data_IF_969871964167
#
_entry.id   IF_969871964167
#
_cell.length_a   1.000
_cell.length_b   1.000
_cell.length_c   1.000
_cell.angle_alpha   90.00
_cell.angle_beta   90.00
_cell.angle_gamma   90.00
#
_symmetry.space_group_name_H-M   'P 1'
#
loop_
_entity.id
_entity.type
_entity.pdbx_description
1 polymer ?
#
# COMPACT_ATOMS: atom_id res chain seq x y z
N UNK A 1 -3.49 -10.55 10.42
CA UNK A 1 -4.88 -10.98 10.47
C UNK A 1 -5.53 -9.56 10.23
N UNK A 2 -6.80 -9.68 8.94
CA UNK A 2 -7.30 -7.90 9.56
C UNK A 2 -9.39 -8.97 9.46
N UNK A 3 -9.95 -8.21 9.77
CA UNK A 3 -11.23 -8.29 9.94
C UNK A 3 -12.01 -8.66 8.22
N UNK A 4 -12.47 -9.53 8.36
CA UNK A 4 -13.28 -9.31 6.65
C UNK A 4 -14.49 -8.45 6.41
N UNK A 5 -14.18 -7.51 5.44
CA UNK A 5 -14.91 -6.64 4.74
C UNK A 5 -15.26 -5.59 6.06
N UNK A 6 -14.13 -5.28 6.96
CA UNK A 6 -14.78 -4.79 8.03
C UNK A 6 -14.24 -2.69 7.32
N UNK A 7 -13.65 -2.62 6.87
CA UNK A 7 -13.60 -1.38 6.33
C UNK A 7 -14.35 -0.88 5.41
N UNK A 8 -15.06 -2.00 4.16
CA UNK A 8 -16.18 -2.02 3.55
C UNK A 8 -17.38 -1.28 4.58
N UNK A 9 -17.89 -2.30 5.87
CA UNK A 9 -18.86 -1.88 6.51
C UNK A 9 -18.40 -0.43 7.39
N UNK A 10 -17.28 0.24 7.37
CA UNK A 10 -16.97 1.25 7.98
C UNK A 10 -17.42 2.21 7.52
N UNK A 11 -17.31 2.33 5.76
CA UNK A 11 -17.12 2.98 5.16
C UNK A 11 -18.66 3.32 4.58
N UNK A 12 -19.35 2.49 4.80
CA UNK A 12 -20.87 2.24 4.56
C UNK A 12 -21.98 2.98 5.48
N UNK A 13 -21.50 2.86 6.91
CA UNK A 13 -21.44 3.96 8.35
C UNK A 13 -21.31 5.05 7.73
N UNK A 14 -19.99 5.43 7.73
CA UNK A 14 -19.72 6.97 7.90
C UNK A 14 -18.77 6.85 6.75
N UNK A 15 -19.81 7.62 5.54
CA UNK A 15 -19.64 7.90 4.21
C UNK A 15 -18.48 8.86 3.91
N UNK A 16 -18.59 9.70 4.74
CA UNK A 16 -17.72 11.12 5.17
C UNK A 16 -16.18 10.79 5.73
N UNK A 17 -16.15 9.33 5.83
CA UNK A 17 -14.77 9.04 6.42
C UNK A 17 -13.42 8.93 5.14
N UNK A 18 -14.14 8.52 3.90
CA UNK A 18 -13.77 8.71 3.00
C UNK A 18 -13.01 9.99 2.25
N UNK A 19 -12.28 10.43 2.11
CA UNK A 19 -12.44 11.66 1.07
C UNK A 19 -11.08 11.77 0.05
N UNK A 20 -11.37 12.02 -1.04
CA UNK A 20 -10.35 12.40 -2.37
C UNK A 20 -9.52 13.09 -1.85
N UNK A 21 -7.88 12.27 -1.82
CA UNK A 21 -6.45 13.19 -2.07
C UNK A 21 -6.52 13.37 -3.83
N UNK A 22 -5.86 14.54 -3.45
CA UNK A 22 -5.36 15.36 -4.98
C UNK A 22 -3.44 15.48 -4.68
N UNK A 23 -2.92 15.27 -6.10
CA UNK A 23 -1.70 15.65 -5.94
C UNK A 23 -1.51 17.16 -6.38
N UNK A 24 -0.51 17.72 -5.34
CA UNK A 24 -0.12 18.85 -5.62
C UNK A 24 0.19 19.47 -6.73
N UNK A 25 0.00 19.93 -7.74
CA UNK A 25 0.34 20.85 -9.12
C UNK A 25 1.35 21.54 -9.16
N UNK A 26 1.97 21.77 -9.86
CA UNK A 26 2.71 22.57 -9.92
C UNK A 26 2.41 24.33 -9.83
N UNK A 27 1.04 24.15 -10.25
CA UNK A 27 0.27 25.58 -10.36
C UNK A 27 -0.29 25.84 -9.15
N UNK A 28 -0.94 25.11 -8.21
CA UNK A 28 -1.10 25.17 -7.22
C UNK A 28 -0.45 24.48 -6.04
N UNK A 29 0.52 24.96 -5.33
CA UNK A 29 1.44 23.96 -4.43
C UNK A 29 0.57 23.94 -3.14
N UNK A 30 -0.46 24.84 -2.73
CA UNK A 30 -1.60 24.46 -1.66
C UNK A 30 -2.85 23.33 -1.77
N UNK A 31 -2.00 22.27 -1.39
CA UNK A 31 -2.85 20.88 -1.27
C UNK A 31 -4.21 21.14 -0.54
N UNK A 32 -5.39 21.10 -1.42
CA UNK A 32 -6.98 20.97 -0.96
C UNK A 32 -7.06 20.18 -0.22
N UNK A 33 -6.21 19.09 0.39
CA UNK A 33 -6.23 18.12 0.89
C UNK A 33 -6.32 18.29 2.41
N UNK A 34 -7.48 17.44 3.15
CA UNK A 34 -7.38 17.66 4.63
C UNK A 34 -5.91 17.65 5.49
N UNK A 35 -5.81 18.66 6.53
CA UNK A 35 -4.71 18.34 7.37
C UNK A 35 -4.51 16.91 8.31
N UNK A 36 -3.39 16.41 7.83
CA UNK A 36 -3.61 15.39 8.81
C UNK A 36 -2.22 15.42 9.85
N UNK A 37 -2.56 15.12 11.41
CA UNK A 37 -1.69 14.84 12.01
C UNK A 37 -0.70 13.30 11.84
N UNK A 38 -1.34 12.68 11.80
CA UNK A 38 -0.44 11.33 12.47
C UNK A 38 -0.90 10.28 10.36
N UNK A 39 0.32 9.63 10.22
CA UNK A 39 -0.28 8.94 8.91
C UNK A 39 0.70 7.61 9.24
N UNK A 40 -0.10 6.35 9.09
CA UNK A 40 0.31 4.70 9.32
C UNK A 40 0.50 4.27 7.91
N UNK A 41 1.35 3.39 7.98
CA UNK A 41 1.18 2.79 6.50
C UNK A 41 1.74 1.51 6.59
N UNK A 42 1.03 0.47 6.23
CA UNK A 42 1.50 -0.65 6.11
C UNK A 42 2.43 -0.96 4.75
N UNK A 43 3.49 -1.15 5.09
CA UNK A 43 5.09 -1.16 3.74
C UNK A 43 4.23 -2.60 3.14
N UNK A 44 4.27 -3.41 3.61
CA UNK A 44 3.85 -4.90 2.49
C UNK A 44 3.13 -4.15 1.48
N UNK A 45 2.01 -3.65 2.04
CA UNK A 45 0.75 -3.05 0.65
C UNK A 45 1.58 -2.04 -0.47
N UNK A 46 2.75 -1.21 0.37
CA UNK A 46 3.50 -0.47 -0.61
C UNK A 46 4.53 -1.23 -0.82
N UNK A 47 5.28 -2.23 -0.63
CA UNK A 47 6.39 -2.93 -0.89
C UNK A 47 5.97 -3.77 -1.99
N UNK A 48 5.00 -4.65 -2.20
CA UNK A 48 4.43 -5.57 -3.30
C UNK A 48 4.54 -4.73 -4.56
N UNK A 49 3.33 -3.86 -4.49
CA UNK A 49 3.22 -3.35 -6.34
C UNK A 49 4.79 -2.16 -6.62
N UNK A 50 5.51 -1.91 -5.73
CA UNK A 50 6.81 -1.22 -6.26
C UNK A 50 7.68 -2.38 -6.86
N UNK A 51 7.64 -3.86 -6.59
CA UNK A 51 8.76 -4.39 -6.59
C UNK A 51 8.06 -5.37 -7.74
N UNK A 52 6.89 -5.63 -7.73
CA UNK A 52 6.20 -6.10 -8.92
C UNK A 52 5.38 -5.13 -9.50
N UNK A 53 5.45 -4.02 -10.60
CA UNK A 53 4.37 -3.10 -10.65
C UNK A 53 3.90 -4.28 -11.73
N UNK A 54 1.85 -4.41 -12.11
CA UNK A 54 1.07 -4.69 -12.34
C UNK A 54 0.76 -4.07 -13.89
N UNK A 55 1.33 -2.52 -13.82
CA UNK A 55 1.46 -1.57 -14.97
C UNK A 55 2.75 -2.17 -15.86
N UNK A 56 2.09 -2.60 -17.01
CA UNK A 56 3.47 -2.89 -18.20
C UNK A 56 4.34 -1.71 -18.73
N UNK A 57 3.61 -0.57 -18.34
CA UNK A 57 4.74 0.47 -18.78
C UNK A 57 5.29 1.00 -17.65
N UNK A 58 5.69 0.16 -16.42
CA UNK A 58 6.57 0.20 -15.34
C UNK A 58 7.62 -0.65 -15.44
N UNK A 59 8.80 -0.46 -15.63
CA UNK A 59 9.80 -1.07 -15.56
C UNK A 59 10.14 -1.94 -14.23
N UNK A 60 10.09 -3.18 -14.39
CA UNK A 60 10.12 -4.10 -13.31
C UNK A 60 11.56 -4.12 -13.01
N UNK A 61 11.54 -3.74 -11.71
CA UNK A 61 13.23 -3.45 -10.97
C UNK A 61 13.83 -4.63 -10.95
N UNK A 62 15.25 -4.94 -11.67
CA UNK A 62 16.23 -5.92 -11.73
C UNK A 62 17.18 -6.44 -10.22
N UNK A 63 17.22 -5.73 -9.66
CA UNK A 63 18.43 -5.60 -8.58
C UNK A 63 17.85 -4.98 -6.99
N UNK A 64 18.19 -5.30 -5.67
CA UNK A 64 17.83 -4.73 -5.07
C UNK A 64 17.56 -3.31 -4.60
N UNK A 65 19.07 -2.89 -4.97
CA UNK A 65 18.70 -1.39 -5.45
C UNK A 65 17.72 -0.14 -5.91
N UNK A 66 17.37 -0.78 -6.93
CA UNK A 66 16.31 -0.66 -7.87
C UNK A 66 15.05 -0.87 -7.06
N UNK A 67 14.31 -1.52 -6.53
CA UNK A 67 13.39 -2.19 -5.74
C UNK A 67 13.76 -0.86 -4.48
N UNK A 68 14.62 -0.88 -3.95
CA UNK A 68 14.82 0.70 -2.89
C UNK A 68 14.24 1.53 -3.46
N UNK A 69 14.95 2.04 -4.40
CA UNK A 69 14.80 2.85 -5.15
C UNK A 69 12.99 3.52 -5.22
N UNK A 70 13.02 2.42 -6.13
CA UNK A 70 11.25 2.52 -6.40
C UNK A 70 10.19 2.54 -5.06
N UNK A 71 10.59 2.03 -3.95
CA UNK A 71 9.87 1.98 -2.51
C UNK A 71 9.94 3.48 -2.10
N UNK A 72 11.29 4.34 -2.01
CA UNK A 72 11.18 5.43 -1.75
C UNK A 72 10.57 6.06 -2.73
N UNK A 73 10.64 6.34 -3.73
CA UNK A 73 9.98 7.36 -4.67
C UNK A 73 8.53 6.99 -4.12
N UNK A 74 7.97 5.87 -4.45
CA UNK A 74 6.79 5.50 -4.21
C UNK A 74 6.10 6.15 -2.25
N UNK A 75 6.98 6.50 -1.40
CA UNK A 75 6.94 6.66 -0.48
C UNK A 75 6.92 8.53 -0.14
N UNK A 76 7.89 9.34 -1.05
CA UNK A 76 7.80 10.25 -1.19
C UNK A 76 6.80 11.11 -1.89
N UNK A 77 6.04 10.22 -3.03
CA UNK A 77 4.84 10.77 -3.32
C UNK A 77 3.95 10.42 -2.66
N UNK A 78 3.54 9.69 -1.96
CA UNK A 78 2.40 9.88 -0.93
C UNK A 78 2.72 10.91 0.45
N UNK A 79 3.99 11.06 1.07
CA UNK A 79 4.52 12.22 1.80
C UNK A 79 4.05 13.22 0.99
N UNK A 80 3.98 13.90 -0.17
CA UNK A 80 4.01 15.05 -0.91
C UNK A 80 2.39 14.92 -0.58
N UNK A 81 1.48 14.12 -1.09
CA UNK A 81 -0.34 14.15 -0.89
C UNK A 81 -0.55 14.44 0.34
N UNK A 82 -0.11 13.49 1.33
CA UNK A 82 -0.87 13.29 3.20
C UNK A 82 0.02 14.63 3.70
N UNK A 83 1.49 14.78 3.33
CA UNK A 83 2.16 15.54 4.35
C UNK A 83 1.26 15.80 6.04
N UNK A 84 2.01 14.64 7.00
CA UNK A 84 1.58 14.60 8.11
C UNK A 84 2.41 15.35 8.70
N UNK A 85 1.87 16.42 9.68
CA UNK A 85 2.27 16.95 11.05
C UNK A 85 3.11 16.63 12.01
N UNK A 86 2.64 15.07 12.67
CA UNK A 86 3.12 14.89 13.85
C UNK A 86 3.77 13.91 13.61
N UNK A 87 3.04 12.65 13.28
CA UNK A 87 3.81 11.43 13.09
C UNK A 87 3.76 10.34 11.70
N UNK A 88 5.09 9.49 11.11
CA UNK A 88 4.69 9.09 10.42
C UNK A 88 5.30 7.47 11.10
N UNK A 89 4.34 6.64 10.62
CA UNK A 89 4.81 5.31 11.21
C UNK A 89 4.47 4.08 10.35
N UNK A 90 5.55 3.51 9.61
CA UNK A 90 6.05 2.79 8.76
C UNK A 90 6.01 1.16 9.53
N UNK A 91 4.58 0.56 9.42
CA UNK A 91 4.75 -0.76 9.92
C UNK A 91 4.93 -2.12 8.85
N UNK A 92 5.91 -3.01 8.99
CA UNK A 92 6.39 -4.18 8.62
C UNK A 92 6.07 -5.50 9.01
N UNK A 93 5.21 -5.88 8.13
CA UNK A 93 5.10 -7.51 8.36
C UNK A 93 6.16 -8.15 9.63
N UNK A 94 6.12 -8.06 10.49
CA UNK A 94 6.88 -9.46 10.71
C UNK A 94 6.72 -11.46 10.71
N UNK A 95 7.44 -12.21 11.60
CA UNK A 95 6.80 -13.25 11.47
C UNK A 95 5.17 -13.64 11.64
N UNK A 96 4.80 -14.44 11.25
CA UNK A 96 3.16 -14.71 11.36
C UNK A 96 3.04 -15.77 11.97
N UNK A 97 2.07 -15.58 13.34
CA UNK A 97 1.53 -16.43 14.29
C UNK A 97 1.31 -17.69 13.31
N UNK A 98 1.51 -18.88 14.03
CA UNK A 98 1.26 -19.99 13.78
C UNK A 98 -0.03 -20.70 12.96
N UNK A 99 -1.25 -19.90 13.80
CA UNK A 99 -2.66 -20.11 12.95
C UNK A 99 -2.46 -19.30 11.42
N UNK A 100 -1.79 -18.16 11.46
CA UNK A 100 -2.13 -17.43 9.75
C UNK A 100 -1.10 -18.05 9.22
N UNK A 101 0.20 -18.87 9.51
CA UNK A 101 0.85 -19.07 8.66
C UNK A 101 -0.06 -20.22 7.75
N UNK A 102 -0.85 -21.26 7.74
CA UNK A 102 -1.75 -22.14 7.47
C UNK A 102 -2.64 -21.17 5.91
N UNK A 103 -3.19 -20.49 6.72
CA UNK A 103 -3.83 -19.47 5.76
C UNK A 103 -2.96 -19.05 4.46
N UNK A 104 -1.88 -18.38 4.87
CA UNK A 104 -0.33 -17.78 4.31
C UNK A 104 -0.44 -19.51 3.14
N UNK A 105 -0.26 -20.22 3.75
CA UNK A 105 0.51 -21.37 2.58
C UNK A 105 -0.77 -22.13 1.82
N UNK A 106 -1.82 -21.89 2.01
CA UNK A 106 -3.35 -22.70 1.99
C UNK A 106 -3.19 -21.25 0.09
N UNK A 107 -3.67 -20.08 0.65
CA UNK A 107 -3.41 -18.51 -0.33
C UNK A 107 -1.98 -18.88 -1.78
N UNK A 108 -0.91 -19.34 -0.99
CA UNK A 108 0.00 -19.24 -2.03
C UNK A 108 -0.02 -20.45 -2.78
N UNK A 109 -0.52 -21.61 -2.39
CA UNK A 109 -0.13 -22.70 -3.16
C UNK A 109 -1.42 -22.69 -4.00
N UNK A 110 -2.60 -21.93 -4.27
CA UNK A 110 -3.82 -21.12 -4.67
C UNK A 110 -3.66 -20.83 -5.81
N UNK A 111 -2.75 -19.36 -5.48
CA UNK A 111 -2.11 -18.54 -6.95
C UNK A 111 -1.13 -19.63 -7.38
N UNK A 112 -0.22 -20.59 -7.05
CA UNK A 112 0.76 -21.41 -7.37
C UNK A 112 -0.12 -22.41 -8.88
N UNK A 113 -1.47 -22.86 -8.11
CA UNK A 113 -2.44 -23.70 -9.22
C UNK A 113 -2.82 -22.32 -10.59
N UNK A 114 -3.09 -21.39 -9.64
CA UNK A 114 -4.02 -20.36 -10.88
C UNK A 114 -3.13 -20.24 -11.83
N UNK A 115 -1.55 -19.71 -11.56
CA UNK A 115 -0.44 -19.23 -12.26
C UNK A 115 -0.31 -20.54 -13.45
N UNK A 116 0.00 -21.89 -12.91
CA UNK A 116 -0.16 -22.59 -13.78
C UNK A 116 -1.55 -23.10 -14.51
N UNK A 117 -2.09 -23.00 -14.64
CA UNK A 117 -3.76 -22.90 -15.59
C UNK A 117 -3.74 -22.29 -16.45
N UNK A 118 -2.80 -20.63 -15.65
CA UNK A 118 -2.84 -19.44 -16.85
C UNK A 118 -1.60 -19.61 -18.36
N UNK A 119 -0.77 -20.80 -18.25
CA UNK A 119 0.22 -21.22 -19.21
C UNK A 119 0.18 -22.24 -19.74
#
# INVERSE_FOLDING_TARGET
MGVPVFFKWMCMRNPKMLKDASEPDADSPMSSNPEVDNFYVDMNGLIHPSVNPKDENIRVPQNFEEQCENIFVYIDKIMNIVRPRKLVYLAIDGVAPRAKMNQQRSRRFRAAMEGAENN
#
